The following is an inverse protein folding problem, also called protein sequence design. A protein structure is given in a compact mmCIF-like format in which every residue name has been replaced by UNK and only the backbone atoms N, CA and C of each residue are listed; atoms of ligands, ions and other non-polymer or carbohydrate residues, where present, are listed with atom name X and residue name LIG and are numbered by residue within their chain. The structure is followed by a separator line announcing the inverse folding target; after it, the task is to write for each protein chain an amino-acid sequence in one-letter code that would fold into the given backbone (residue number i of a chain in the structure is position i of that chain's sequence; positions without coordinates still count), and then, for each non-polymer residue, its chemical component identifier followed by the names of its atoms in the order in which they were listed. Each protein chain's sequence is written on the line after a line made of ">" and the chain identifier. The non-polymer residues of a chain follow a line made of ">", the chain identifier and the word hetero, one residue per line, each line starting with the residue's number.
data_IF_647521157286
#
_entry.id   IF_647521157286
#
_cell.length_a   1.000
_cell.length_b   1.000
_cell.length_c   1.000
_cell.angle_alpha   90.00
_cell.angle_beta   90.00
_cell.angle_gamma   90.00
#
_symmetry.space_group_name_H-M   'P 1'
#
loop_
_entity.id
_entity.type
_entity.pdbx_description
1 polymer ?
#
# COMPACT_ATOMS: atom_id res chain seq x y z
N UNK A 1 -23.20 6.08 -26.85
CA UNK A 1 -23.35 7.60 -25.69
C UNK A 1 -22.13 7.16 -24.76
N UNK A 2 -21.11 7.91 -24.56
CA UNK A 2 -19.34 7.51 -24.44
C UNK A 2 -19.40 8.46 -23.14
N UNK A 3 -19.52 7.35 -21.62
CA UNK A 3 -19.60 8.37 -20.21
C UNK A 3 -17.86 8.79 -20.59
N UNK A 4 -17.92 10.12 -20.51
CA UNK A 4 -16.58 10.79 -20.01
C UNK A 4 -16.59 10.82 -18.68
N UNK A 5 -15.83 9.79 -17.66
CA UNK A 5 -15.43 9.86 -16.46
C UNK A 5 -15.11 11.66 -16.26
N UNK A 6 -15.90 12.14 -15.39
CA UNK A 6 -15.84 13.50 -14.58
C UNK A 6 -14.42 13.55 -14.04
N UNK A 7 -13.69 13.35 -14.50
CA UNK A 7 -12.16 13.38 -13.84
C UNK A 7 -12.12 14.47 -13.23
N UNK A 8 -12.39 14.50 -11.65
CA UNK A 8 -11.43 14.92 -10.85
C UNK A 8 -10.93 16.50 -10.87
N UNK A 9 -11.65 17.24 -11.55
CA UNK A 9 -11.18 18.51 -11.87
C UNK A 9 -9.63 19.33 -10.37
N UNK A 10 -10.11 19.25 -9.43
CA UNK A 10 -9.64 19.28 -8.36
C UNK A 10 -8.28 18.83 -7.98
N UNK A 11 -8.11 17.62 -8.54
CA UNK A 11 -7.27 16.24 -8.26
C UNK A 11 -6.73 15.60 -10.00
N UNK A 12 -6.24 16.12 -10.59
CA UNK A 12 -6.36 15.97 -11.67
C UNK A 12 -5.24 14.50 -11.94
N UNK A 13 -4.11 14.67 -10.98
CA UNK A 13 -3.13 13.72 -10.97
C UNK A 13 -3.08 12.28 -9.72
N UNK A 14 -3.35 11.13 -10.36
CA UNK A 14 -3.61 10.26 -9.44
C UNK A 14 -2.64 8.83 -9.74
N UNK A 15 -2.55 8.34 -8.75
CA UNK A 15 -1.48 7.23 -9.09
C UNK A 15 -1.76 6.12 -7.89
N UNK A 16 -1.67 4.91 -8.53
CA UNK A 16 -1.93 3.60 -6.95
C UNK A 16 -1.20 2.65 -7.38
N UNK A 17 -0.14 2.56 -6.30
CA UNK A 17 0.77 1.83 -5.61
C UNK A 17 0.17 0.07 -4.93
N UNK A 18 0.87 -0.86 -5.46
CA UNK A 18 0.11 -2.10 -4.74
C UNK A 18 1.65 -2.59 -4.44
N UNK A 19 1.61 -3.10 -3.34
CA UNK A 19 2.64 -3.55 -2.35
C UNK A 19 2.48 -4.85 -1.76
N UNK A 20 2.79 -6.18 -2.28
CA UNK A 20 2.94 -6.98 -2.20
C UNK A 20 3.58 -7.76 -0.95
N UNK A 21 2.61 -8.22 0.14
CA UNK A 21 2.59 -8.45 1.72
C UNK A 21 3.21 -10.04 1.28
N UNK A 22 4.09 -11.01 1.98
CA UNK A 22 4.10 -12.30 2.50
C UNK A 22 2.91 -12.67 3.07
N UNK A 23 2.01 -12.02 4.36
CA UNK A 23 1.30 -11.94 5.36
C UNK A 23 0.38 -11.38 5.15
N UNK A 24 -1.06 -11.90 5.22
CA UNK A 24 -2.12 -10.56 5.64
C UNK A 24 -1.58 -10.31 6.92
N UNK A 25 -1.43 -10.49 8.06
CA UNK A 25 -1.25 -10.22 9.15
C UNK A 25 0.09 -8.75 8.77
N UNK A 26 0.95 -8.66 8.41
CA UNK A 26 1.77 -7.99 7.96
C UNK A 26 1.15 -6.33 7.18
N UNK A 27 0.44 -7.08 6.28
CA UNK A 27 -0.43 -6.26 5.17
C UNK A 27 -1.25 -5.53 6.08
N UNK A 28 -2.60 -5.83 7.04
CA UNK A 28 -2.86 -5.56 7.99
C UNK A 28 -1.74 -4.63 9.14
N UNK A 29 -0.93 -5.04 9.40
CA UNK A 29 0.13 -4.44 10.13
C UNK A 29 0.92 -2.76 9.44
N UNK A 30 1.16 -3.14 8.33
CA UNK A 30 1.28 -2.15 7.72
C UNK A 30 0.43 -1.06 7.30
N UNK A 31 -0.76 -1.53 6.63
CA UNK A 31 -1.60 -0.61 6.76
C UNK A 31 -1.96 0.65 7.86
N UNK A 32 -2.04 -0.21 8.99
CA UNK A 32 -2.51 0.18 10.88
C UNK A 32 -1.37 1.58 10.80
N UNK A 33 -0.04 1.14 10.60
CA UNK A 33 1.05 1.81 10.76
C UNK A 33 1.20 2.97 9.57
N UNK A 34 0.78 2.46 8.68
CA UNK A 34 0.88 3.70 7.57
C UNK A 34 -0.60 4.86 7.56
N UNK A 35 -1.59 4.21 7.86
CA UNK A 35 -2.85 5.09 8.21
C UNK A 35 -2.60 6.34 9.23
N UNK A 36 -2.24 5.74 10.12
CA UNK A 36 -1.90 6.80 11.43
C UNK A 36 -1.02 8.28 11.05
N UNK A 37 -0.49 8.22 10.10
CA UNK A 37 -0.25 9.35 9.34
C UNK A 37 -0.78 10.07 8.73
N UNK A 38 -1.13 11.29 8.79
CA UNK A 38 -2.32 12.10 7.82
C UNK A 38 -1.60 13.05 7.17
N UNK A 39 -1.75 12.97 5.90
CA UNK A 39 -0.92 13.41 4.75
C UNK A 39 -1.19 15.16 5.00
N UNK A 40 0.30 15.61 4.85
CA UNK A 40 0.54 16.77 5.14
C UNK A 40 -0.28 18.27 4.55
N UNK A 41 -0.55 17.94 4.03
CA UNK A 41 -1.30 18.91 3.03
C UNK A 41 -2.83 18.72 2.77
N UNK A 42 -4.20 19.28 2.53
CA UNK A 42 -5.12 18.92 1.72
C UNK A 42 -5.71 18.96 0.76
N UNK A 43 -4.20 19.14 -0.06
CA UNK A 43 -3.97 18.98 -1.44
C UNK A 43 -3.73 17.83 -2.24
N UNK A 44 -3.73 16.97 -1.22
CA UNK A 44 -3.55 15.05 -1.52
C UNK A 44 -4.40 14.37 -1.12
N UNK A 45 -5.17 13.67 -1.47
CA UNK A 45 -6.16 12.50 -1.22
C UNK A 45 -5.14 11.09 -1.29
N UNK A 46 -4.93 10.42 -0.30
CA UNK A 46 -4.49 9.16 -0.01
C UNK A 46 -5.84 8.09 0.66
N UNK A 47 -6.30 7.36 -0.19
CA UNK A 47 -7.10 5.71 0.04
C UNK A 47 -5.93 4.64 0.39
N UNK A 48 -6.08 3.89 1.57
CA UNK A 48 -5.40 2.60 1.45
C UNK A 48 -6.64 1.44 1.46
N UNK A 49 -6.31 0.52 0.74
CA UNK A 49 -7.04 -0.70 0.65
C UNK A 49 -6.58 -1.53 1.52
N UNK A 50 -6.98 -2.71 1.53
CA UNK A 50 -5.84 -4.46 1.63
C UNK A 50 -7.06 -5.03 0.80
N UNK A 51 -6.31 -5.89 -0.34
CA UNK A 51 -6.87 -6.56 -1.39
C UNK A 51 -6.14 -7.92 -0.45
N UNK A 52 -7.23 -8.60 -0.23
CA UNK A 52 -7.43 -10.04 0.52
C UNK A 52 -6.98 -11.07 -0.70
N UNK A 53 -7.79 -11.12 -1.85
CA UNK A 53 -8.53 -12.04 -2.64
C UNK A 53 -7.64 -11.95 -3.84
N UNK A 54 -6.63 -13.25 -3.92
CA UNK A 54 -6.43 -13.79 -5.71
C UNK A 54 -7.35 -14.99 -5.26
N UNK A 55 -8.12 -15.61 -5.75
CA UNK A 55 -9.14 -17.26 -5.10
C UNK A 55 -8.61 -17.82 -6.31
N UNK A 56 -7.43 -17.84 -7.48
CA UNK A 56 -7.38 -18.13 -9.12
C UNK A 56 -6.10 -19.11 -8.31
N UNK A 57 -5.26 -19.05 -6.93
CA UNK A 57 -4.57 -20.08 -7.10
C UNK A 57 -4.47 -20.97 -5.58
N UNK A 58 -5.24 -22.29 -5.68
CA UNK A 58 -4.78 -23.15 -4.57
C UNK A 58 -3.80 -23.87 -4.31
N UNK A 59 -3.39 -22.58 -3.16
CA UNK A 59 -1.78 -23.59 -3.11
C UNK A 59 -1.49 -22.21 -2.36
N UNK A 60 -1.21 -22.78 -0.74
CA UNK A 60 -0.39 -22.52 0.47
C UNK A 60 -0.46 -21.08 0.75
N UNK A 61 -0.80 -20.11 -0.28
CA UNK A 61 -0.02 -18.61 0.31
C UNK A 61 -0.68 -17.22 0.11
N UNK A 62 -2.08 -16.88 1.14
CA UNK A 62 -2.46 -15.86 1.04
C UNK A 62 -1.69 -14.33 1.14
N UNK A 63 -1.14 -14.06 -0.39
CA UNK A 63 -0.35 -12.71 -0.39
C UNK A 63 -1.07 -12.00 -0.14
N UNK A 64 -1.01 -11.13 0.85
CA UNK A 64 -2.13 -10.09 1.02
C UNK A 64 -1.48 -8.39 0.26
N UNK A 65 -2.12 -8.06 -0.56
CA UNK A 65 -1.91 -7.04 -1.62
C UNK A 65 -2.30 -5.31 -1.14
N UNK A 66 -1.03 -4.50 -0.02
CA UNK A 66 -1.69 -3.67 0.54
C UNK A 66 -1.50 -2.05 -0.92
N UNK A 67 -3.18 -1.90 -1.63
CA UNK A 67 -3.04 -1.18 -2.46
C UNK A 67 -3.30 0.50 -2.11
N UNK A 68 -1.87 1.00 -2.20
CA UNK A 68 -2.52 2.82 -1.78
C UNK A 68 -2.71 3.49 -3.06
N UNK A 69 -4.27 4.49 -3.51
CA UNK A 69 -4.22 4.94 -3.94
C UNK A 69 -4.09 6.38 -3.68
N UNK A 70 -3.74 7.24 -4.45
CA UNK A 70 -3.47 8.64 -4.31
C UNK A 70 -4.10 10.08 -5.53
N UNK A 71 -4.69 11.25 -4.69
CA UNK A 71 -4.64 11.54 -5.89
C UNK A 71 -4.24 13.17 -5.44
N UNK A 72 -3.51 13.99 -6.46
CA UNK A 72 -3.32 15.23 -6.05
C UNK A 72 -3.52 16.24 -7.11
N UNK A 73 -3.70 17.33 -6.55
CA UNK A 73 -3.46 18.83 -7.27
C UNK A 73 -2.69 18.89 -8.67
N UNK A 74 -1.01 18.55 -7.95
CA UNK A 74 -0.41 18.51 -9.28
C UNK A 74 0.47 16.96 -8.74
N UNK A 75 1.76 16.89 -9.95
CA UNK A 75 2.48 15.75 -9.78
C UNK A 75 3.81 16.09 -9.21
N UNK A 76 3.42 17.54 -8.16
CA UNK A 76 5.26 17.89 -7.46
C UNK A 76 4.07 17.37 -6.14
N UNK A 77 3.30 17.82 -5.97
CA UNK A 77 2.47 17.25 -4.46
C UNK A 77 2.26 16.00 -4.31
N UNK A 78 1.87 15.39 -5.61
CA UNK A 78 2.33 13.35 -5.60
C UNK A 78 3.54 13.04 -6.04
N UNK A 79 4.54 13.90 -5.87
CA UNK A 79 5.98 13.37 -5.46
C UNK A 79 6.46 13.25 -4.40
N UNK A 80 6.04 14.28 -3.45
CA UNK A 80 6.27 14.52 -2.56
C UNK A 80 5.79 13.73 -1.07
N UNK A 81 4.52 13.64 -1.43
CA UNK A 81 3.73 12.60 -1.02
C UNK A 81 3.98 11.30 -0.86
N UNK A 82 4.19 10.90 -2.12
CA UNK A 82 5.17 9.11 -2.09
C UNK A 82 5.86 9.07 -1.52
N UNK A 83 7.25 10.13 -1.66
CA UNK A 83 8.39 10.03 -1.05
C UNK A 83 8.62 9.71 0.08
N UNK A 84 7.88 10.49 0.76
CA UNK A 84 7.68 10.23 2.46
C UNK A 84 6.68 9.01 2.58
N UNK A 85 6.04 8.50 2.08
CA UNK A 85 4.63 7.17 1.94
C UNK A 85 6.17 6.29 1.95
N UNK A 86 6.54 5.95 0.81
CA UNK A 86 8.15 5.07 0.56
C UNK A 86 8.82 4.98 2.18
N UNK A 87 9.47 6.68 2.78
CA UNK A 87 9.99 5.80 3.91
C UNK A 87 9.21 5.44 4.75
N UNK A 88 8.40 5.96 5.32
CA UNK A 88 7.70 5.33 5.95
C UNK A 88 7.39 3.93 5.99
N UNK A 89 7.18 3.45 4.33
CA UNK A 89 6.87 2.35 4.35
C UNK A 89 8.64 1.27 4.32
N UNK A 90 8.86 1.86 4.15
CA UNK A 90 10.73 1.23 4.69
C UNK A 90 11.10 1.55 5.76
N UNK A 91 10.72 1.87 6.76
CA UNK A 91 10.35 2.20 8.09
C UNK A 91 10.03 0.94 8.55
N UNK A 92 8.48 0.30 7.96
CA UNK A 92 7.95 -0.01 8.46
C UNK A 92 7.87 -1.71 7.85
N UNK A 93 8.54 -1.83 6.82
CA UNK A 93 8.90 -3.08 6.46
C UNK A 93 10.56 -3.72 7.05
N UNK A 94 11.11 -2.53 7.51
CA UNK A 94 12.59 -2.64 8.58
C UNK A 94 12.45 -3.33 9.69
N UNK A 95 11.34 -2.71 10.31
CA UNK A 95 11.04 -2.62 11.88
C UNK A 95 10.13 -4.31 11.43
N UNK A 96 9.35 -4.56 10.42
CA UNK A 96 8.93 -6.02 10.39
C UNK A 96 9.58 -6.96 10.13
N UNK A 97 10.78 -6.79 9.76
CA UNK A 97 12.27 -7.71 9.15
C UNK A 97 12.78 -7.84 10.51
N UNK A 98 12.87 -7.42 11.77
CA UNK A 98 13.41 -7.55 12.59
C UNK A 98 12.55 -7.80 13.52
N UNK A 99 11.34 -7.95 13.83
CA UNK A 99 10.72 -8.03 15.27
C UNK A 99 9.67 -9.10 14.72
N UNK A 100 9.29 -9.69 13.59
CA UNK A 100 8.57 -10.36 12.74
C UNK A 100 9.11 -11.76 11.99
N UNK A 101 10.76 -11.66 12.35
CA UNK A 101 11.78 -12.38 12.24
C UNK A 101 10.92 -13.78 12.37
N UNK A 102 10.39 -14.55 13.51
CA UNK A 102 9.96 -15.83 13.01
C UNK A 102 8.79 -16.08 12.12
N UNK A 103 7.89 -15.07 11.62
CA UNK A 103 7.11 -14.94 10.54
C UNK A 103 7.96 -14.96 9.00
N UNK A 104 8.75 -14.37 8.65
CA UNK A 104 9.70 -14.99 7.67
C UNK A 104 10.25 -16.00 7.35
N UNK A 105 11.12 -16.76 8.38
CA UNK A 105 11.72 -17.52 8.93
C UNK A 105 10.38 -18.85 8.55
N UNK A 106 9.36 -18.96 8.80
CA UNK A 106 8.19 -20.20 8.80
C UNK A 106 7.78 -19.96 7.16
N UNK A 107 7.58 -18.37 6.50
CA UNK A 107 7.50 -18.47 4.81
C UNK A 107 9.17 -18.75 4.28
N UNK A 108 9.81 -19.09 4.42
CA UNK A 108 11.34 -19.24 3.62
C UNK A 108 11.25 -20.83 3.74
N UNK A 109 10.96 -21.39 5.02
CA UNK A 109 10.91 -22.71 5.14
C UNK A 109 9.44 -23.55 4.46
N UNK A 110 8.66 -22.62 4.39
CA UNK A 110 7.48 -23.32 3.19
C UNK A 110 7.49 -22.97 1.93
N UNK A 111 8.27 -22.50 1.57
CA UNK A 111 8.98 -22.35 0.05
C UNK A 111 9.84 -23.33 -0.73
N UNK A 112 10.56 -24.32 0.42
CA UNK A 112 11.83 -25.32 0.07
C UNK A 112 11.29 -27.03 -0.45
#
# INVERSE_FOLDING_TARGET
>A
MAAHDTIDQEFPCSLTINVPFPTPRLATVAHKALAVDQELSPLVRRTFSIDSDSPSNAGADAASVLRVHYKATTNRMLRVAVNGLMESLNLVVEVMEELDVDVLEQNRVSSQ
#
